data_IF_352706156017
#
_entry.id   IF_352706156017
#
_cell.length_a   1.000
_cell.length_b   1.000
_cell.length_c   1.000
_cell.angle_alpha   90.00
_cell.angle_beta   90.00
_cell.angle_gamma   90.00
#
_symmetry.space_group_name_H-M   'P 1'
#
loop_
_entity.id
_entity.type
_entity.pdbx_description
1 polymer ?
#
# COMPACT_ATOMS: atom_id res chain seq x y z
N UNK A 1 -8.98 7.97 10.52
CA UNK A 1 -8.30 8.52 9.59
C UNK A 1 -8.25 8.99 8.67
N UNK A 2 -8.36 10.18 8.67
CA UNK A 2 -8.30 11.18 7.49
C UNK A 2 -10.32 11.70 6.86
N UNK A 3 -10.58 11.56 7.84
CA UNK A 3 -12.06 11.93 7.57
C UNK A 3 -12.72 11.45 6.01
N UNK A 4 -12.25 10.49 5.65
CA UNK A 4 -12.70 9.88 4.65
C UNK A 4 -14.05 8.48 5.34
N UNK A 5 -15.33 8.63 4.55
CA UNK A 5 -16.07 7.74 5.14
C UNK A 5 -16.16 6.96 3.80
N UNK A 6 -14.97 6.95 3.55
CA UNK A 6 -14.46 5.13 2.31
C UNK A 6 -14.20 4.23 2.72
N UNK A 7 -14.67 3.21 3.02
CA UNK A 7 -13.39 1.98 3.17
C UNK A 7 -13.77 0.72 2.53
N UNK A 8 -13.66 -0.40 2.77
CA UNK A 8 -13.62 -1.46 1.77
C UNK A 8 -12.97 -3.16 2.89
N UNK A 9 -13.82 -3.76 3.30
CA UNK A 9 -14.06 -4.48 3.93
C UNK A 9 -13.47 -6.12 3.69
N UNK A 10 -13.01 -7.06 4.26
CA UNK A 10 -12.65 -8.30 3.90
C UNK A 10 -12.74 -8.59 5.30
N UNK A 11 -13.42 -10.06 5.83
CA UNK A 11 -13.81 -9.97 7.10
C UNK A 11 -12.89 -9.64 8.27
N UNK A 12 -11.11 -10.07 8.01
CA UNK A 12 -10.37 -9.67 8.96
C UNK A 12 -8.63 -8.72 8.42
N UNK A 13 -9.00 -7.75 7.23
CA UNK A 13 -8.70 -6.62 6.97
C UNK A 13 -9.79 -5.79 6.17
N UNK A 14 -9.07 -4.77 6.07
CA UNK A 14 -10.21 -3.45 5.43
C UNK A 14 -8.89 -2.40 4.87
N UNK A 15 -9.32 -1.69 3.72
CA UNK A 15 -8.53 -1.22 2.89
C UNK A 15 -9.21 0.24 3.02
N UNK A 16 -8.32 1.40 3.34
CA UNK A 16 -8.89 2.90 3.33
C UNK A 16 -8.25 4.04 2.64
N UNK A 17 -8.41 5.01 1.92
CA UNK A 17 -7.85 5.44 1.04
C UNK A 17 -6.56 6.66 2.19
N UNK A 18 -5.47 6.43 1.22
CA UNK A 18 -4.21 6.98 2.39
C UNK A 18 -4.76 8.95 2.64
N UNK A 19 -4.67 9.38 4.07
CA UNK A 19 -4.79 11.04 4.12
C UNK A 19 -3.68 11.61 3.71
N UNK A 20 -2.83 11.02 3.34
CA UNK A 20 -1.53 11.77 2.56
C UNK A 20 -0.60 11.16 1.53
N UNK A 21 -2.17 10.74 0.50
CA UNK A 21 -1.67 9.95 -0.68
C UNK A 21 -0.09 10.41 -1.66
N UNK A 22 0.51 9.62 -2.19
CA UNK A 22 1.96 9.77 -2.95
C UNK A 22 1.54 9.94 -4.25
N UNK A 23 0.40 9.48 -4.14
CA UNK A 23 -0.33 9.43 -5.67
C UNK A 23 -2.07 9.98 -6.06
N UNK A 24 -2.55 9.91 -6.45
CA UNK A 24 -4.08 10.19 -6.50
C UNK A 24 -4.61 8.91 -6.30
N UNK A 25 -5.39 7.84 -5.28
CA UNK A 25 -6.15 6.56 -5.01
C UNK A 25 -5.13 5.86 -4.38
N UNK A 26 -4.36 6.60 -3.80
CA UNK A 26 -3.23 5.77 -2.69
C UNK A 26 -4.26 4.97 -1.82
N UNK A 27 -3.84 3.76 -1.54
CA UNK A 27 -4.92 3.19 -0.88
C UNK A 27 -3.82 2.29 0.33
N UNK A 28 -4.45 2.54 1.50
CA UNK A 28 -3.94 1.39 2.17
C UNK A 28 -4.63 0.20 2.94
N UNK A 29 -3.71 -0.93 3.18
CA UNK A 29 -4.73 -2.13 3.90
C UNK A 29 -3.98 -2.72 4.97
N UNK A 30 -5.27 -2.78 5.96
CA UNK A 30 -5.08 -2.81 7.44
C UNK A 30 -5.41 -4.21 7.94
N UNK A 31 -5.13 -4.77 8.34
CA UNK A 31 -5.27 -6.07 9.50
C UNK A 31 -6.11 -5.25 10.65
N UNK A 32 -7.34 -5.63 11.16
CA UNK A 32 -8.29 -5.56 12.25
C UNK A 32 -7.53 -5.97 13.46
N UNK A 33 -7.08 -7.23 13.45
CA UNK A 33 -5.96 -7.31 14.60
C UNK A 33 -5.04 -6.66 14.91
N UNK A 34 -4.65 -5.99 15.85
CA UNK A 34 -3.54 -5.43 15.84
C UNK A 34 -2.21 -6.02 15.63
N UNK A 35 -1.15 -6.22 15.21
CA UNK A 35 0.42 -6.48 15.01
C UNK A 35 1.02 -5.43 13.91
N UNK A 36 2.22 -5.38 15.05
CA UNK A 36 3.56 -4.54 14.89
C UNK A 36 3.74 -4.66 13.62
N UNK A 37 4.38 -6.17 13.08
CA UNK A 37 5.30 -6.33 11.81
C UNK A 37 4.25 -7.31 10.88
N UNK A 38 4.49 -7.30 9.17
CA UNK A 38 4.11 -8.26 8.96
C UNK A 38 4.41 -9.59 8.86
N UNK A 39 5.87 -9.74 9.71
CA UNK A 39 6.45 -10.97 10.76
C UNK A 39 5.20 -11.99 11.50
N UNK A 40 4.49 -10.66 12.23
CA UNK A 40 3.50 -10.87 13.14
C UNK A 40 1.67 -11.66 12.77
N UNK A 41 1.61 -11.21 11.25
CA UNK A 41 0.67 -12.18 10.72
C UNK A 41 0.48 -13.25 10.61
N UNK A 42 -0.81 -13.80 10.95
CA UNK A 42 -1.20 -15.09 10.38
C UNK A 42 -1.28 -15.51 8.85
N UNK A 43 -1.44 -16.59 8.54
CA UNK A 43 -1.77 -17.29 6.91
C UNK A 43 -2.91 -16.67 6.26
N UNK A 44 -3.87 -16.61 7.30
CA UNK A 44 -4.95 -16.23 7.02
C UNK A 44 -5.37 -14.43 6.89
N UNK A 45 -4.43 -13.69 7.58
CA UNK A 45 -4.33 -12.51 7.66
C UNK A 45 -3.83 -11.91 6.23
N UNK A 46 -2.48 -12.76 5.81
CA UNK A 46 -1.88 -12.61 4.81
C UNK A 46 -2.84 -12.80 3.41
N UNK A 47 -3.50 -13.51 3.66
CA UNK A 47 -4.23 -14.33 2.20
C UNK A 47 -5.06 -13.22 2.59
N UNK A 48 -5.96 -12.69 2.63
CA UNK A 48 -6.91 -11.57 3.39
C UNK A 48 -6.25 -10.26 2.55
N UNK A 49 -5.16 -9.97 2.98
CA UNK A 49 -4.26 -8.87 2.78
C UNK A 49 -4.69 -9.34 0.47
N UNK A 50 -3.91 -10.10 0.60
CA UNK A 50 -3.47 -10.11 -0.48
C UNK A 50 -4.89 -10.07 -1.56
N UNK A 51 -6.18 -10.91 -1.10
CA UNK A 51 -7.23 -10.51 -1.79
C UNK A 51 -7.49 -9.37 -2.35
N UNK A 52 -7.40 -8.42 -0.93
CA UNK A 52 -8.20 -6.98 -0.82
C UNK A 52 -7.24 -6.32 -1.67
N UNK A 53 -5.90 -6.77 -2.02
CA UNK A 53 -4.55 -6.01 -2.60
C UNK A 53 -5.05 -6.14 -4.14
N UNK A 54 -6.18 -7.55 -4.57
CA UNK A 54 -6.31 -7.43 -6.07
C UNK A 54 -7.78 -6.88 -6.50
N UNK A 55 -8.48 -7.46 -5.28
CA UNK A 55 -9.76 -6.34 -5.34
C UNK A 55 -9.52 -4.75 -5.36
N UNK A 56 -8.75 -4.34 -4.65
CA UNK A 56 -8.32 -2.47 -4.49
C UNK A 56 -8.15 -2.09 -6.14
N UNK A 57 -6.85 -3.01 -6.71
CA UNK A 57 -6.41 -2.96 -7.47
C UNK A 57 -7.12 -2.40 -9.02
N UNK A 58 -8.61 -3.93 -8.79
CA UNK A 58 -9.60 -3.60 -9.81
C UNK A 58 -9.67 -2.01 -9.91
N UNK A 59 -10.35 -2.02 -8.54
CA UNK A 59 -11.05 -0.55 -7.96
C UNK A 59 -10.58 0.45 -8.92
N UNK A 60 -9.23 0.71 -8.40
CA UNK A 60 -8.41 1.94 -8.83
C UNK A 60 -8.28 1.76 -10.12
N UNK A 61 -8.25 0.98 -10.92
CA UNK A 61 -7.99 0.53 -12.37
C UNK A 61 -8.97 1.24 -13.18
N UNK A 62 -10.77 0.65 -12.36
CA UNK A 62 -12.03 1.37 -12.98
C UNK A 62 -12.14 2.21 -12.71
N UNK A 63 -11.50 3.35 -11.83
CA UNK A 63 -12.07 4.46 -11.45
C UNK A 63 -10.99 5.18 -12.56
N UNK A 64 -9.60 4.87 -12.65
CA UNK A 64 -8.71 5.52 -13.06
C UNK A 64 -7.81 5.06 -14.01
N UNK A 65 -8.40 5.35 -15.82
CA UNK A 65 -7.88 4.81 -16.59
C UNK A 65 -6.46 4.74 -16.75
N UNK A 66 -5.94 5.92 -16.02
CA UNK A 66 -4.79 6.40 -16.31
C UNK A 66 -3.60 5.46 -15.47
N UNK A 67 -4.07 4.84 -14.98
CA UNK A 67 -3.73 4.15 -13.83
C UNK A 67 -2.65 3.05 -14.47
N UNK A 68 -1.24 2.62 -15.04
CA UNK A 68 -0.88 1.57 -15.78
C UNK A 68 0.26 1.07 -14.51
N UNK A 69 0.37 1.18 -13.39
CA UNK A 69 1.57 -0.06 -12.38
C UNK A 69 0.82 0.60 -10.90
N UNK A 70 1.76 -0.41 -10.14
CA UNK A 70 1.50 -0.41 -9.02
C UNK A 70 2.76 -0.30 -8.47
N UNK A 71 3.12 0.58 -6.98
CA UNK A 71 3.99 0.13 -5.79
C UNK A 71 3.27 -0.26 -4.84
N UNK A 72 3.36 -1.67 -4.24
CA UNK A 72 3.14 -2.13 -2.91
C UNK A 72 4.28 -2.32 -2.26
N UNK A 73 4.10 -1.73 -0.98
CA UNK A 73 5.12 -1.34 0.05
C UNK A 73 4.59 -1.86 1.35
N UNK A 74 5.51 -2.48 2.30
CA UNK A 74 5.43 -2.10 3.63
C UNK A 74 6.81 -2.19 4.40
N UNK A 75 6.57 -1.31 5.34
CA UNK A 75 7.71 -1.05 6.17
C UNK A 75 7.64 -1.63 7.32
N UNK A 76 8.36 -2.56 8.16
CA UNK A 76 8.57 -3.69 9.55
C UNK A 76 9.95 -3.11 9.82
N UNK A 77 9.76 -1.83 10.63
CA UNK A 77 10.31 -1.72 12.10
C UNK A 77 10.89 -0.43 11.99
N UNK A 78 11.39 0.19 12.59
CA UNK A 78 12.06 1.67 13.02
C UNK A 78 13.02 2.74 11.74
N UNK A 79 13.88 1.25 11.63
CA UNK A 79 14.83 1.23 10.88
C UNK A 79 14.18 1.51 9.19
N UNK A 80 13.51 0.52 8.79
CA UNK A 80 12.92 0.43 7.60
C UNK A 80 11.77 1.63 7.54
N UNK A 81 11.71 2.60 8.24
CA UNK A 81 10.79 3.97 8.49
C UNK A 81 9.15 3.61 8.82
N UNK A 82 9.05 2.22 9.38
CA UNK A 82 7.46 2.82 10.37
C UNK A 82 7.59 3.22 11.43
N UNK A 83 6.49 4.03 11.02
CA UNK A 83 6.11 5.05 12.32
C UNK A 83 5.18 5.23 12.94
N UNK A 84 4.18 4.19 12.53
CA UNK A 84 3.29 3.62 13.19
C UNK A 84 2.94 2.16 13.61
N UNK A 85 2.76 1.59 14.67
CA UNK A 85 2.98 0.77 15.42
C UNK A 85 1.47 -0.36 15.18
N UNK A 86 0.98 -0.14 14.17
CA UNK A 86 0.49 -1.17 13.66
C UNK A 86 0.46 -1.17 12.32
N UNK A 87 0.72 -2.35 12.06
CA UNK A 87 1.04 -2.77 10.53
C UNK A 87 0.34 -1.92 9.62
N UNK A 88 0.45 -1.60 8.10
CA UNK A 88 0.15 -1.74 7.02
C UNK A 88 0.36 -1.94 5.52
N UNK A 89 -0.03 -1.99 4.82
CA UNK A 89 0.27 -2.34 3.08
C UNK A 89 0.07 -1.10 2.70
N UNK A 90 0.86 -0.72 1.83
CA UNK A 90 0.40 0.35 0.74
C UNK A 90 0.56 0.12 -1.06
N UNK A 91 -0.88 0.38 -1.13
CA UNK A 91 -1.24 0.13 -2.32
C UNK A 91 -1.34 1.81 -3.50
N UNK A 92 -0.24 1.64 -3.97
CA UNK A 92 0.14 3.16 -4.99
C UNK A 92 0.19 3.28 -6.25
N UNK A 93 -0.84 3.59 -6.67
CA UNK A 93 -0.78 3.80 -8.12
C UNK A 93 -0.16 4.52 -8.99
N UNK A 94 0.36 3.86 -9.80
CA UNK A 94 1.59 4.76 -10.92
C UNK A 94 1.12 5.07 -12.17
N UNK A 95 1.04 6.50 -12.51
CA UNK A 95 0.67 6.67 -14.00
C UNK A 95 2.08 6.93 -14.90
N UNK A 96 2.08 6.50 -16.30
CA UNK A 96 3.22 7.18 -17.04
C UNK A 96 3.48 8.44 -16.86
N UNK A 97 4.81 8.78 -16.47
CA UNK A 97 5.21 10.48 -16.62
C UNK A 97 5.32 11.13 -15.32
N UNK A 98 4.80 9.84 -14.15
CA UNK A 98 4.17 10.97 -12.64
C UNK A 98 5.52 10.94 -12.11
N UNK A 99 6.61 10.41 -12.50
CA UNK A 99 8.13 10.60 -12.05
C UNK A 99 8.93 10.54 -13.90
N UNK A 100 10.37 10.97 -13.62
CA UNK A 100 10.78 11.35 -14.77
C UNK A 100 11.47 9.94 -15.12
N UNK A 101 11.86 9.64 -13.93
CA UNK A 101 12.91 8.18 -14.27
C UNK A 101 11.92 6.74 -13.08
N UNK A 102 11.05 5.83 -13.58
CA UNK A 102 10.83 5.41 -12.46
C UNK A 102 11.15 3.58 -12.18
N UNK A 103 13.13 3.70 -13.01
CA UNK A 103 13.29 2.85 -12.50
C UNK A 103 14.26 2.34 -11.14
N UNK A 104 14.21 0.88 -10.71
CA UNK A 104 14.48 1.12 -9.54
C UNK A 104 13.27 1.23 -8.38
N UNK A 105 12.48 1.70 -8.29
CA UNK A 105 10.58 1.38 -7.80
C UNK A 105 11.20 1.94 -6.20
N UNK A 106 11.05 0.33 -5.75
CA UNK A 106 11.09 0.56 -3.88
C UNK A 106 12.45 0.28 -3.81
N UNK A 107 13.48 -0.34 -4.86
CA UNK A 107 14.90 -0.02 -4.49
C UNK A 107 15.11 1.40 -3.99
N UNK A 108 15.22 2.54 -4.26
CA UNK A 108 15.09 3.66 -3.69
C UNK A 108 14.52 3.46 -1.99
N UNK A 109 14.53 2.76 -1.62
CA UNK A 109 14.37 2.93 0.20
C UNK A 109 15.76 3.70 0.32
N UNK A 110 16.60 3.28 -0.67
CA UNK A 110 17.90 4.21 0.41
C UNK A 110 18.40 5.30 -0.83
N UNK A 111 18.09 6.54 -0.74
CA UNK A 111 18.19 7.48 -1.59
C UNK A 111 19.08 6.90 -2.59
N UNK A 112 19.28 7.24 -4.12
CA UNK A 112 20.17 6.77 -4.90
C UNK A 112 20.30 5.63 -5.41
N UNK A 113 20.11 4.87 -4.69
CA UNK A 113 20.98 3.12 -4.28
C UNK A 113 19.44 2.37 -5.77
N UNK A 114 18.77 2.81 -6.24
CA UNK A 114 17.77 1.95 -7.05
C UNK A 114 18.12 2.13 -8.35
N UNK A 115 18.89 2.94 -8.61
CA UNK A 115 19.24 2.80 -10.26
C UNK A 115 20.91 1.69 -11.14
N UNK A 116 20.16 0.92 -11.38
CA UNK A 116 21.15 -0.11 -11.70
C UNK A 116 20.83 -0.88 -13.38
#
# INVERSE_FOLDING_TARGET
>A
MCGSSRSWSHEIVFAIPDGYPVTPLHTLIIPKRHASTFFELGQAEINACTFLVKDQKKRIEDEDHSVDGFNIGKNNGVSAGQTINHWHMRLIPRRTGDVDDPRGGVRHTLPGKGYY
#
